data_IF_322172966314
#
_entry.id   IF_322172966314
#
_cell.length_a   1.000
_cell.length_b   1.000
_cell.length_c   1.000
_cell.angle_alpha   90.00
_cell.angle_beta   90.00
_cell.angle_gamma   90.00
#
_symmetry.space_group_name_H-M   'P 1'
#
loop_
_entity.id
_entity.type
_entity.pdbx_description
1 polymer ?
#
# COMPACT_ATOMS: atom_id res chain seq x y z
N UNK A 1 -73.28 30.80 15.23
CA UNK A 1 -71.70 30.52 14.65
C UNK A 1 -71.46 28.91 14.50
N UNK A 2 -71.42 28.77 13.01
CA UNK A 2 -71.19 27.24 12.69
C UNK A 2 -69.92 27.40 12.24
N UNK A 3 -68.68 26.74 12.80
CA UNK A 3 -67.49 26.51 11.92
C UNK A 3 -66.91 25.09 12.04
N UNK A 4 -67.46 24.62 11.10
CA UNK A 4 -66.05 23.65 9.91
C UNK A 4 -65.29 23.19 10.72
N UNK A 5 -64.94 21.66 11.06
CA UNK A 5 -63.26 20.83 11.26
C UNK A 5 -63.65 19.79 10.13
N UNK A 6 -62.86 19.95 8.95
CA UNK A 6 -63.02 19.33 7.97
C UNK A 6 -62.00 17.89 9.19
N UNK A 7 -62.56 16.02 7.69
CA UNK A 7 -61.39 15.53 8.42
C UNK A 7 -60.34 15.56 6.87
N UNK A 8 -59.22 14.93 7.53
CA UNK A 8 -57.93 14.54 6.93
C UNK A 8 -58.05 12.62 6.66
N UNK A 9 -58.54 12.50 5.67
CA UNK A 9 -58.15 11.03 5.38
C UNK A 9 -57.19 10.32 5.06
N UNK A 10 -56.33 9.38 6.19
CA UNK A 10 -55.16 8.55 5.86
C UNK A 10 -55.36 8.15 5.02
N UNK A 11 -54.64 7.98 3.97
CA UNK A 11 -54.16 7.80 2.65
C UNK A 11 -52.78 6.73 2.80
N UNK A 12 -52.43 5.41 2.95
CA UNK A 12 -51.74 4.71 3.29
C UNK A 12 -50.81 4.14 2.09
N UNK A 13 -49.81 4.43 1.70
CA UNK A 13 -49.38 4.05 0.75
C UNK A 13 -48.35 3.26 0.70
N UNK A 14 -48.46 2.15 0.34
CA UNK A 14 -47.88 0.96 0.26
C UNK A 14 -46.46 1.08 -0.83
N UNK A 15 -45.77 1.62 -0.55
CA UNK A 15 -44.13 1.35 -1.51
C UNK A 15 -43.54 -0.38 -1.25
N UNK A 16 -44.24 -1.58 -2.09
CA UNK A 16 -43.48 -2.30 -2.37
C UNK A 16 -42.02 -2.36 -2.94
N UNK A 17 -40.92 -2.65 -1.82
CA UNK A 17 -39.52 -2.28 -2.54
C UNK A 17 -39.09 -3.89 -2.77
N UNK A 18 -39.08 -4.02 -4.00
CA UNK A 18 -38.62 -5.68 -4.39
C UNK A 18 -37.11 -5.49 -4.89
N UNK A 19 -36.71 -6.08 -3.34
CA UNK A 19 -35.12 -6.21 -3.40
C UNK A 19 -34.70 -7.97 -4.34
N UNK A 20 -33.74 -7.66 -5.06
CA UNK A 20 -33.59 -8.14 -6.52
C UNK A 20 -32.52 -9.56 -5.15
N UNK A 21 -32.83 -10.46 -4.73
CA UNK A 21 -32.11 -11.72 -3.78
C UNK A 21 -31.26 -12.01 -5.02
N UNK A 22 -30.19 -11.80 -4.97
CA UNK A 22 -28.96 -12.73 -5.87
C UNK A 22 -28.81 -14.05 -5.01
N UNK A 23 -29.63 -14.94 -5.48
CA UNK A 23 -28.89 -16.71 -5.05
C UNK A 23 -28.03 -17.04 -5.86
N UNK A 24 -26.40 -17.22 -4.87
CA UNK A 24 -25.82 -17.51 -5.05
C UNK A 24 -25.53 -19.30 -4.89
N UNK A 25 -25.60 -20.14 -5.31
CA UNK A 25 -25.33 -21.53 -4.97
C UNK A 25 -24.02 -21.40 -4.03
N UNK A 26 -24.47 -22.33 -2.81
CA UNK A 26 -23.23 -22.51 -1.61
C UNK A 26 -22.36 -23.09 -2.40
N UNK A 27 -22.52 -24.13 -3.14
CA UNK A 27 -21.54 -25.22 -3.66
C UNK A 27 -20.44 -23.85 -4.51
N UNK A 28 -20.94 -23.17 -4.93
CA UNK A 28 -19.99 -21.58 -5.92
C UNK A 28 -19.02 -20.98 -5.04
N UNK A 29 -19.15 -20.78 -3.64
CA UNK A 29 -18.30 -20.21 -2.88
C UNK A 29 -17.66 -21.34 -2.44
N UNK A 30 -17.37 -23.06 -2.60
CA UNK A 30 -16.22 -24.02 -1.91
C UNK A 30 -15.32 -23.80 -2.86
N UNK A 31 -14.62 -23.91 -2.18
CA UNK A 31 -13.06 -24.14 -3.04
C UNK A 31 -12.83 -25.56 -3.80
N UNK A 32 -12.96 -25.00 -4.63
CA UNK A 32 -11.99 -25.83 -6.24
C UNK A 32 -12.11 -27.52 -5.96
N UNK A 33 -10.83 -27.49 -4.85
CA UNK A 33 -10.62 -28.69 -4.27
C UNK A 33 -11.42 -29.41 -2.95
N UNK A 34 -12.77 -29.19 -3.20
CA UNK A 34 -13.86 -29.89 -2.42
C UNK A 34 -13.13 -29.95 -0.84
N UNK A 35 -12.44 -29.34 -0.19
CA UNK A 35 -11.69 -29.49 1.20
C UNK A 35 -12.92 -28.83 2.30
N UNK A 36 -13.96 -28.17 2.00
CA UNK A 36 -15.49 -27.70 2.54
C UNK A 36 -14.72 -26.68 3.38
N UNK A 37 -13.56 -25.92 2.64
CA UNK A 37 -13.93 -24.57 3.05
C UNK A 37 -14.25 -23.52 2.04
N UNK A 38 -14.66 -22.36 2.28
CA UNK A 38 -14.71 -21.03 0.91
C UNK A 38 -13.59 -20.99 0.28
N UNK A 39 -13.69 -21.27 -1.08
CA UNK A 39 -12.61 -20.45 -2.17
C UNK A 39 -13.46 -18.90 -2.67
N UNK A 40 -11.89 -18.49 -2.80
CA UNK A 40 -12.35 -17.15 -3.44
C UNK A 40 -11.30 -16.46 -4.91
N UNK A 41 -11.71 -15.62 -5.55
CA UNK A 41 -11.86 -15.34 -6.85
C UNK A 41 -10.75 -14.98 -7.35
N UNK A 42 -9.65 -14.72 -5.95
CA UNK A 42 -8.54 -13.92 -5.91
C UNK A 42 -7.45 -14.88 -5.63
N UNK A 43 -7.76 -15.95 -5.71
CA UNK A 43 -6.76 -17.62 -5.68
C UNK A 43 -7.63 -18.50 -6.45
N UNK A 44 -8.63 -17.55 -7.60
CA UNK A 44 -8.77 -18.41 -8.62
C UNK A 44 -9.89 -19.69 -7.92
N UNK A 45 -10.53 -19.17 -6.98
CA UNK A 45 -11.53 -20.23 -6.45
C UNK A 45 -10.66 -21.18 -5.11
N UNK A 46 -9.78 -21.19 -5.06
CA UNK A 46 -9.40 -22.27 -4.03
C UNK A 46 -9.30 -20.75 -2.23
N UNK A 47 -8.65 -22.03 -1.26
CA UNK A 47 -9.17 -21.50 -0.08
C UNK A 47 -7.84 -21.27 0.18
N UNK A 48 -7.44 -20.50 1.38
CA UNK A 48 -6.08 -20.02 1.58
C UNK A 48 -5.01 -21.17 1.83
N UNK A 49 -5.17 -22.24 1.91
CA UNK A 49 -4.56 -23.71 2.38
C UNK A 49 -4.55 -24.45 0.73
N UNK A 50 -5.31 -24.64 0.34
CA UNK A 50 -5.08 -25.21 -1.08
C UNK A 50 -4.49 -24.02 -2.22
N UNK A 51 -4.53 -22.74 -2.15
CA UNK A 51 -4.22 -21.71 -2.93
C UNK A 51 -2.13 -22.20 -2.48
N UNK A 52 -1.66 -22.33 -1.61
CA UNK A 52 -0.72 -22.68 -0.92
C UNK A 52 0.05 -23.74 -1.35
N UNK A 53 -0.78 -24.32 -1.08
CA UNK A 53 -0.08 -26.12 -1.41
C UNK A 53 0.09 -26.02 -3.15
N UNK A 54 -0.76 -25.72 -4.02
CA UNK A 54 -1.17 -25.84 -5.48
C UNK A 54 0.37 -24.48 -6.11
N UNK A 55 -0.08 -23.58 -5.22
CA UNK A 55 1.55 -22.59 -5.52
C UNK A 55 2.75 -23.07 -5.50
N UNK A 56 2.76 -23.48 -4.49
CA UNK A 56 4.56 -23.98 -3.69
C UNK A 56 4.72 -24.97 -4.83
N UNK A 57 3.61 -26.51 -5.64
CA UNK A 57 3.92 -27.16 -6.48
C UNK A 57 3.96 -26.20 -7.61
N UNK A 58 3.58 -25.53 -8.18
CA UNK A 58 3.42 -24.98 -9.37
C UNK A 58 5.28 -23.77 -9.42
N UNK A 59 5.78 -23.91 -8.37
CA UNK A 59 6.28 -23.10 -8.16
C UNK A 59 8.18 -23.74 -8.22
N UNK A 60 7.96 -24.89 -7.42
CA UNK A 60 8.83 -26.41 -7.32
C UNK A 60 9.19 -26.47 -9.25
N UNK A 61 7.99 -26.82 -9.65
CA UNK A 61 7.80 -27.69 -10.90
C UNK A 61 8.75 -26.35 -11.68
N UNK A 62 8.24 -25.10 -11.73
CA UNK A 62 8.90 -23.94 -12.39
C UNK A 62 10.65 -24.28 -11.83
N UNK A 63 11.24 -24.07 -10.76
CA UNK A 63 12.31 -23.99 -10.32
C UNK A 63 13.37 -25.70 -11.07
N UNK A 64 12.43 -26.51 -11.22
CA UNK A 64 12.70 -27.93 -11.37
C UNK A 64 12.82 -27.87 -13.57
N UNK A 65 12.37 -27.21 -13.80
CA UNK A 65 12.07 -26.58 -15.23
C UNK A 65 13.19 -25.63 -15.86
N UNK A 66 13.36 -24.70 -14.69
CA UNK A 66 14.75 -23.84 -14.98
C UNK A 66 15.55 -24.48 -14.58
N UNK A 67 16.14 -24.64 -13.38
CA UNK A 67 17.11 -25.91 -13.44
C UNK A 67 17.45 -26.81 -14.92
N UNK A 68 16.83 -27.50 -15.13
CA UNK A 68 16.95 -28.20 -16.32
C UNK A 68 17.10 -27.57 -17.35
N UNK A 69 16.45 -26.16 -17.58
CA UNK A 69 16.91 -25.62 -19.12
C UNK A 69 18.13 -24.91 -18.75
N UNK A 70 19.14 -24.62 -17.60
CA UNK A 70 20.27 -23.79 -16.97
C UNK A 70 21.57 -25.48 -17.30
N UNK A 71 20.73 -26.23 -17.08
CA UNK A 71 21.67 -27.60 -17.31
C UNK A 71 21.69 -27.99 -19.10
N UNK A 72 20.94 -27.99 -19.41
CA UNK A 72 21.09 -28.27 -21.24
C UNK A 72 22.01 -27.14 -21.33
N UNK A 73 21.88 -25.95 -21.30
CA UNK A 73 22.62 -24.40 -21.87
C UNK A 73 23.98 -24.61 -21.26
N UNK A 74 24.42 -25.24 -20.04
CA UNK A 74 25.70 -25.90 -19.21
C UNK A 74 26.57 -26.79 -20.41
N UNK A 75 25.39 -27.63 -20.64
CA UNK A 75 26.23 -28.69 -21.70
C UNK A 75 26.27 -28.64 -22.98
N UNK A 76 26.24 -27.07 -23.79
CA UNK A 76 27.23 -26.86 -25.12
C UNK A 76 26.93 -28.18 -26.01
N UNK A 77 25.38 -28.48 -26.16
CA UNK A 77 25.18 -29.67 -27.81
C UNK A 77 24.41 -28.67 -28.56
N UNK A 78 25.26 -28.45 -29.46
CA UNK A 78 24.24 -27.28 -30.80
C UNK A 78 23.31 -28.29 -31.23
N UNK A 79 22.62 -28.37 -31.65
CA UNK A 79 21.65 -28.64 -32.33
C UNK A 79 21.49 -29.26 -33.49
N UNK A 80 21.20 -30.49 -34.17
CA UNK A 80 21.22 -31.37 -35.27
C UNK A 80 20.35 -31.78 -35.87
N UNK A 81 19.87 -31.91 -36.92
CA UNK A 81 18.38 -32.08 -37.25
C UNK A 81 18.20 -34.06 -37.70
N UNK A 82 16.75 -34.67 -37.61
CA UNK A 82 15.96 -35.38 -37.05
C UNK A 82 16.62 -36.91 -37.64
N UNK A 83 17.03 -37.86 -36.83
CA UNK A 83 17.08 -39.60 -37.77
C UNK A 83 15.81 -40.42 -37.11
N UNK A 84 15.17 -40.80 -38.13
CA UNK A 84 14.28 -41.77 -37.68
C UNK A 84 14.53 -43.61 -37.48
N UNK A 85 14.03 -44.14 -36.03
CA UNK A 85 13.95 -45.63 -36.15
C UNK A 85 13.49 -45.47 -34.95
N UNK A 86 12.22 -45.93 -34.90
CA UNK A 86 11.70 -47.68 -34.91
C UNK A 86 12.17 -48.07 -33.36
N UNK A 87 11.45 -48.82 -32.21
CA UNK A 87 10.15 -49.46 -32.88
C UNK A 87 9.57 -50.30 -31.24
N UNK A 88 8.49 -50.49 -31.17
CA UNK A 88 7.32 -51.00 -30.16
C UNK A 88 8.06 -50.48 -28.52
N UNK A 89 7.27 -50.95 -27.80
CA UNK A 89 6.00 -51.55 -27.27
C UNK A 89 5.71 -50.46 -26.31
N UNK A 90 3.90 -50.54 -25.91
CA UNK A 90 3.17 -51.69 -25.75
C UNK A 90 1.68 -50.11 -25.26
N UNK A 91 0.35 -50.58 -26.37
CA UNK A 91 -0.74 -50.06 -26.57
C UNK A 91 -1.20 -50.47 -25.09
N UNK A 92 -2.50 -49.84 -23.78
CA UNK A 92 -3.79 -50.51 -24.25
C UNK A 92 -4.49 -49.29 -23.45
N UNK A 93 -5.27 -48.83 -23.57
CA UNK A 93 -6.58 -48.67 -23.71
C UNK A 93 -7.38 -47.36 -24.29
N UNK A 94 -8.02 -47.64 -25.70
CA UNK A 94 -8.84 -46.92 -26.09
C UNK A 94 -10.19 -46.84 -25.26
N UNK A 95 -11.17 -45.77 -25.69
CA UNK A 95 -12.60 -45.60 -25.54
C UNK A 95 -13.31 -45.52 -24.34
N UNK A 96 -14.32 -44.55 -24.18
CA UNK A 96 -15.44 -44.21 -24.87
C UNK A 96 -15.50 -42.77 -25.55
N UNK A 97 -16.51 -42.73 -26.06
CA UNK A 97 -17.21 -41.65 -27.02
C UNK A 97 -18.53 -41.43 -26.42
N UNK A 98 -18.57 -39.84 -26.86
CA UNK A 98 -19.57 -39.01 -27.51
C UNK A 98 -20.33 -38.43 -25.97
N UNK A 99 -21.37 -37.11 -26.49
CA UNK A 99 -21.23 -36.06 -27.32
C UNK A 99 -22.87 -34.79 -26.72
N UNK A 100 -22.45 -34.19 -26.64
CA UNK A 100 -23.43 -33.07 -27.92
C UNK A 100 -23.31 -31.47 -27.21
N UNK A 101 -22.77 -30.68 -28.28
CA UNK A 101 -23.45 -29.79 -28.80
C UNK A 101 -24.44 -28.46 -27.79
N UNK A 102 -24.20 -27.35 -27.55
CA UNK A 102 -24.32 -26.41 -29.55
C UNK A 102 -24.00 -24.77 -28.88
N UNK A 103 -23.23 -24.16 -29.48
CA UNK A 103 -23.14 -23.03 -30.45
C UNK A 103 -23.26 -21.88 -29.81
N UNK A 104 -22.98 -20.62 -29.90
CA UNK A 104 -21.93 -20.24 -31.27
C UNK A 104 -22.03 -18.67 -30.70
N UNK A 105 -21.21 -17.70 -31.90
CA UNK A 105 -21.26 -16.07 -32.00
C UNK A 105 -21.22 -15.09 -31.13
N UNK A 106 -19.68 -14.69 -31.40
CA UNK A 106 -19.86 -13.44 -32.32
C UNK A 106 -18.22 -13.80 -33.31
N UNK A 107 -18.45 -13.87 -34.65
CA UNK A 107 -17.37 -13.67 -35.92
C UNK A 107 -17.40 -12.64 -36.41
N UNK A 108 -15.29 -12.61 -36.21
CA UNK A 108 -14.23 -12.56 -36.98
C UNK A 108 -14.35 -10.98 -38.28
N UNK A 109 -13.18 -10.67 -38.60
CA UNK A 109 -12.53 -11.36 -39.24
C UNK A 109 -11.05 -11.27 -39.16
N UNK A 110 -9.95 -12.14 -39.24
CA UNK A 110 -8.86 -12.22 -39.97
C UNK A 110 -8.94 -12.48 -41.03
N UNK A 111 -7.22 -11.16 -41.78
CA UNK A 111 -6.94 -11.38 -42.93
C UNK A 111 -5.31 -11.69 -42.51
N UNK A 112 -5.12 -13.00 -43.20
CA UNK A 112 -3.47 -13.03 -44.12
C UNK A 112 -2.57 -13.03 -43.59
N UNK A 113 -1.69 -14.07 -43.76
CA UNK A 113 -0.36 -14.33 -43.32
C UNK A 113 0.80 -13.72 -44.35
N UNK A 114 2.02 -12.79 -43.46
CA UNK A 114 2.77 -12.81 -44.55
C UNK A 114 4.38 -12.29 -43.46
N UNK A 115 5.18 -13.57 -42.95
CA UNK A 115 6.08 -13.63 -42.06
C UNK A 115 7.27 -12.99 -42.97
N UNK A 116 8.00 -11.84 -42.84
CA UNK A 116 9.45 -12.86 -42.11
C UNK A 116 10.39 -12.06 -40.54
N UNK A 117 10.54 -12.77 -39.84
CA UNK A 117 12.06 -12.57 -39.10
C UNK A 117 11.71 -11.54 -38.42
N UNK A 118 11.44 -11.75 -37.05
CA UNK A 118 12.20 -10.61 -35.81
C UNK A 118 12.24 -11.42 -34.30
N UNK A 119 13.19 -11.26 -34.03
CA UNK A 119 14.26 -11.89 -32.65
C UNK A 119 13.16 -11.36 -31.51
N UNK A 120 12.63 -12.02 -31.20
CA UNK A 120 11.40 -12.02 -29.79
C UNK A 120 12.22 -11.18 -28.65
N UNK A 121 12.60 -10.14 -28.71
CA UNK A 121 12.66 -9.44 -27.44
C UNK A 121 11.68 -9.47 -26.53
N UNK A 122 11.94 -10.24 -25.39
CA UNK A 122 11.45 -10.37 -23.96
C UNK A 122 10.69 -8.98 -23.82
N UNK A 123 10.15 -8.75 -23.81
CA UNK A 123 9.45 -7.02 -23.19
C UNK A 123 8.92 -7.44 -22.02
N UNK A 124 9.89 -6.97 -20.67
CA UNK A 124 9.23 -7.39 -19.49
C UNK A 124 8.43 -6.34 -19.16
N UNK A 125 7.43 -7.24 -18.76
CA UNK A 125 5.72 -6.80 -18.30
C UNK A 125 6.07 -5.15 -17.61
N UNK A 126 6.29 -4.03 -17.80
CA UNK A 126 6.07 -3.21 -17.01
C UNK A 126 5.29 -2.91 -16.56
N UNK A 127 5.64 -3.05 -15.06
CA UNK A 127 4.39 -3.58 -13.85
C UNK A 127 3.70 -2.23 -13.72
N UNK A 128 2.42 -1.99 -14.11
CA UNK A 128 1.35 -0.99 -14.27
C UNK A 128 1.49 -0.12 -13.01
N UNK A 129 1.78 1.17 -12.74
CA UNK A 129 1.97 2.20 -11.75
C UNK A 129 0.23 2.16 -11.04
N UNK A 130 0.74 1.87 -9.38
CA UNK A 130 -0.44 2.37 -9.16
C UNK A 130 -1.67 3.37 -9.04
N UNK A 131 -2.87 3.41 -9.10
CA UNK A 131 -3.70 4.50 -9.35
C UNK A 131 -3.17 5.97 -8.33
N UNK A 132 -2.69 5.67 -6.87
CA UNK A 132 -2.05 6.51 -6.25
C UNK A 132 -0.58 7.51 -6.66
N UNK A 133 0.21 6.39 -7.02
CA UNK A 133 1.28 6.76 -8.42
C UNK A 133 0.94 7.16 -9.58
N UNK A 134 0.06 7.33 -10.40
CA UNK A 134 -0.51 8.15 -11.23
C UNK A 134 -0.75 9.31 -11.11
N UNK A 135 -1.58 9.24 -10.00
CA UNK A 135 -1.97 10.80 -9.26
C UNK A 135 -1.00 11.45 -8.48
N UNK A 136 -0.57 11.08 -7.90
CA UNK A 136 1.22 11.49 -7.53
C UNK A 136 1.55 11.98 -8.41
N UNK A 137 1.96 11.38 -9.69
CA UNK A 137 2.80 11.50 -10.74
C UNK A 137 2.34 12.92 -11.70
N UNK A 138 1.07 13.08 -11.60
CA UNK A 138 -0.37 14.31 -12.08
C UNK A 138 0.32 15.60 -11.64
N UNK A 139 0.23 14.85 -9.98
CA UNK A 139 0.43 16.62 -9.05
C UNK A 139 1.75 17.11 -9.61
N UNK A 140 2.81 16.33 -9.27
CA UNK A 140 3.96 16.54 -9.14
C UNK A 140 4.12 17.23 -10.74
N UNK A 141 3.18 16.63 -11.66
CA UNK A 141 4.28 17.56 -13.04
C UNK A 141 3.34 18.73 -13.45
N UNK A 142 2.30 18.77 -12.78
CA UNK A 142 1.38 20.22 -12.08
C UNK A 142 2.49 21.23 -11.67
N UNK A 143 2.83 20.64 -10.22
CA UNK A 143 3.84 21.50 -9.66
C UNK A 143 5.15 21.78 -10.49
N UNK A 144 5.53 21.21 -11.19
CA UNK A 144 7.10 21.25 -12.16
C UNK A 144 6.60 22.43 -13.12
N UNK A 145 5.17 22.55 -13.80
CA UNK A 145 4.79 23.25 -15.00
C UNK A 145 4.66 25.08 -13.78
N UNK A 146 4.74 25.32 -12.83
CA UNK A 146 5.10 26.29 -12.47
C UNK A 146 6.38 26.85 -12.25
N UNK A 147 7.22 25.96 -12.37
CA UNK A 147 8.28 26.34 -12.44
C UNK A 147 9.32 26.63 -14.14
N UNK A 148 10.19 26.99 -13.66
CA UNK A 148 11.15 27.28 -14.84
C UNK A 148 11.97 26.35 -15.89
N UNK A 149 11.06 26.23 -16.92
CA UNK A 149 11.67 24.92 -17.49
C UNK A 149 12.77 23.74 -17.64
N UNK A 150 13.99 25.02 -17.38
CA UNK A 150 15.63 24.15 -16.61
C UNK A 150 15.31 23.48 -15.55
N UNK A 151 14.54 23.78 -15.08
CA UNK A 151 14.84 23.53 -13.46
C UNK A 151 14.17 22.29 -13.26
N UNK A 152 12.48 22.59 -14.11
CA UNK A 152 11.37 21.36 -14.01
C UNK A 152 12.05 20.22 -14.70
N UNK A 153 12.88 20.31 -15.97
CA UNK A 153 13.26 19.35 -16.59
C UNK A 153 14.96 18.54 -15.61
N UNK A 154 15.83 19.36 -15.17
CA UNK A 154 16.78 18.46 -13.95
C UNK A 154 16.27 17.95 -13.20
N UNK A 155 14.92 18.66 -11.90
CA UNK A 155 14.35 17.89 -11.10
C UNK A 155 13.69 16.34 -11.90
N UNK A 156 12.87 16.48 -12.83
CA UNK A 156 12.05 15.25 -13.38
C UNK A 156 13.36 14.42 -13.70
N UNK A 157 14.40 14.52 -14.33
CA UNK A 157 15.36 13.55 -14.70
C UNK A 157 16.07 13.02 -13.27
N UNK A 158 16.44 13.76 -12.61
CA UNK A 158 16.92 13.16 -11.06
C UNK A 158 16.06 12.47 -10.38
N UNK A 159 14.85 12.56 -10.18
CA UNK A 159 13.88 12.18 -9.34
C UNK A 159 13.38 10.97 -10.58
N UNK A 160 13.66 10.52 -11.54
CA UNK A 160 13.15 9.33 -12.65
C UNK A 160 14.79 8.82 -12.58
N UNK A 161 15.78 9.12 -12.37
CA UNK A 161 17.22 8.03 -12.38
C UNK A 161 17.47 7.22 -11.13
N UNK A 162 16.84 8.30 -9.49
CA UNK A 162 17.00 7.67 -8.52
C UNK A 162 15.60 6.56 -8.76
N UNK A 163 14.60 6.13 -9.19
CA UNK A 163 13.53 5.40 -9.10
C UNK A 163 14.05 4.37 -10.30
N UNK A 164 14.18 4.34 -11.11
CA UNK A 164 15.14 3.54 -12.32
C UNK A 164 15.95 2.68 -11.78
N UNK A 165 17.10 3.32 -10.52
CA UNK A 165 18.20 2.98 -10.11
C UNK A 165 17.94 1.60 -9.00
N UNK A 166 16.87 2.30 -7.90
CA UNK A 166 16.28 1.83 -7.15
C UNK A 166 15.35 0.24 -7.64
N UNK A 167 14.72 0.73 -8.83
CA UNK A 167 13.89 0.06 -8.93
C UNK A 167 14.95 -1.35 -9.76
N UNK A 168 15.88 -1.21 -10.32
CA UNK A 168 16.60 -1.72 -11.09
C UNK A 168 17.64 -2.79 -9.88
N UNK A 169 17.73 -2.49 -8.69
CA UNK A 169 18.71 -3.54 -7.67
C UNK A 169 17.59 -4.21 -7.17
N UNK A 170 17.88 -5.52 -7.12
CA UNK A 170 17.30 -6.61 -6.52
C UNK A 170 17.65 -7.46 -5.29
N UNK A 171 19.09 -6.65 -4.59
CA UNK A 171 19.62 -7.78 -3.14
C UNK A 171 20.48 -6.39 -2.46
N UNK A 172 20.13 -5.13 -2.61
CA UNK A 172 20.45 -4.13 -1.71
C UNK A 172 19.49 -4.50 -0.01
N UNK A 173 20.37 -4.10 0.95
CA UNK A 173 19.04 -3.86 2.31
C UNK A 173 18.54 -2.85 2.22
N UNK A 174 17.60 -2.65 3.18
CA UNK A 174 16.79 -1.32 3.47
C UNK A 174 17.75 -0.64 4.10
N UNK A 175 18.96 -0.56 4.84
CA UNK A 175 20.00 0.38 5.41
C UNK A 175 20.06 1.43 3.94
N UNK A 176 20.74 0.34 3.18
CA UNK A 176 21.73 0.97 2.12
C UNK A 176 20.23 1.74 0.85
N UNK A 177 19.14 0.86 1.08
CA UNK A 177 18.21 2.15 -0.06
C UNK A 177 17.70 2.93 0.94
N UNK A 178 17.72 3.06 1.94
CA UNK A 178 17.57 4.77 3.05
C UNK A 178 18.93 5.60 2.64
N UNK A 179 20.31 5.15 2.86
CA UNK A 179 21.02 5.71 2.57
C UNK A 179 20.84 6.20 0.94
N UNK A 180 20.98 5.90 0.17
CA UNK A 180 20.75 5.78 -1.35
C UNK A 180 19.67 7.02 -1.40
N UNK A 181 18.18 7.30 -1.04
CA UNK A 181 17.26 8.15 -0.88
C UNK A 181 17.84 9.18 0.11
N UNK A 182 18.18 9.17 1.50
CA UNK A 182 18.83 10.10 2.11
C UNK A 182 19.58 11.18 1.49
N UNK A 183 21.15 10.32 0.94
CA UNK A 183 22.14 10.94 -0.18
C UNK A 183 21.52 11.61 -1.09
N UNK A 184 20.39 11.80 -1.77
CA UNK A 184 19.57 12.24 -2.58
C UNK A 184 18.59 13.30 -2.40
N UNK A 185 18.15 13.50 -0.90
CA UNK A 185 17.55 14.34 -0.48
C UNK A 185 19.12 15.50 -0.08
N UNK A 186 19.48 14.89 -0.01
CA UNK A 186 20.95 15.55 0.72
C UNK A 186 21.36 16.43 -0.63
N UNK A 187 21.93 15.47 -1.95
CA UNK A 187 22.22 16.49 -2.86
C UNK A 187 21.18 17.36 -3.23
N UNK A 188 19.90 17.01 -3.61
CA UNK A 188 19.18 18.21 -4.03
C UNK A 188 19.16 19.29 -3.49
N UNK A 189 19.46 19.58 -1.93
CA UNK A 189 18.94 20.53 -0.96
C UNK A 189 20.11 21.46 -1.28
N UNK A 190 21.86 20.95 -1.75
CA UNK A 190 22.78 21.43 -1.85
C UNK A 190 22.73 22.26 -3.31
N UNK A 191 21.83 21.30 -4.32
CA UNK A 191 22.25 21.89 -5.48
C UNK A 191 21.12 23.07 -5.72
N UNK A 192 19.92 23.28 -4.86
CA UNK A 192 18.86 24.35 -4.70
C UNK A 192 19.60 25.87 -3.99
N UNK A 193 20.89 25.19 -3.34
CA UNK A 193 21.59 26.67 -2.54
C UNK A 193 22.96 26.87 -3.38
N UNK A 194 23.04 26.00 -4.04
CA UNK A 194 24.83 26.10 -4.76
C UNK A 194 24.72 26.42 -6.21
N UNK A 195 23.99 26.06 -6.69
CA UNK A 195 23.58 25.63 -8.23
C UNK A 195 23.09 27.00 -9.15
N UNK A 196 23.83 27.87 -9.94
CA UNK A 196 22.97 29.06 -10.69
C UNK A 196 21.46 28.72 -11.31
N UNK A 197 20.97 27.10 -11.98
CA UNK A 197 19.77 27.09 -11.86
C UNK A 197 19.19 27.20 -11.11
N UNK A 198 18.75 27.39 -10.13
CA UNK A 198 18.10 26.81 -8.92
C UNK A 198 17.85 28.25 -8.20
N UNK A 199 18.93 29.44 -8.56
CA UNK A 199 18.32 30.87 -8.27
C UNK A 199 17.38 31.20 -8.64
N UNK A 200 16.38 31.14 -9.22
CA UNK A 200 14.97 31.84 -9.28
C UNK A 200 13.74 31.37 -8.64
N UNK A 201 14.20 30.13 -7.84
CA UNK A 201 13.64 29.57 -6.53
C UNK A 201 13.92 30.08 -5.27
N UNK A 202 12.65 30.64 -4.96
CA UNK A 202 12.50 31.27 -2.98
C UNK A 202 12.62 30.13 -2.41
N UNK A 203 13.10 30.35 -0.93
CA UNK A 203 13.03 29.42 -0.15
C UNK A 203 11.46 28.44 0.03
N UNK A 204 10.28 29.32 0.04
CA UNK A 204 9.54 28.65 -0.22
C UNK A 204 9.40 27.71 -0.95
N UNK A 205 9.59 28.13 -2.30
CA UNK A 205 9.26 27.21 -3.11
C UNK A 205 10.19 26.12 -3.22
N UNK A 206 11.85 26.35 -2.49
CA UNK A 206 12.41 25.02 -2.71
C UNK A 206 11.74 24.36 -1.58
N UNK A 207 11.19 24.76 -0.33
CA UNK A 207 10.56 23.81 0.50
C UNK A 207 9.01 22.64 0.05
N UNK A 208 8.50 23.60 -1.04
CA UNK A 208 7.60 22.77 -1.15
C UNK A 208 8.17 21.74 -2.51
N UNK A 209 8.98 21.92 -2.98
CA UNK A 209 9.80 21.15 -3.80
C UNK A 209 10.54 19.85 -3.55
N UNK A 210 10.88 20.25 -2.36
CA UNK A 210 11.37 18.93 -1.41
C UNK A 210 10.07 18.01 -1.12
N UNK A 211 8.84 18.57 -0.79
CA UNK A 211 7.95 17.87 0.17
C UNK A 211 6.86 17.15 -1.35
N UNK A 212 7.06 17.84 -2.81
CA UNK A 212 6.81 17.12 -3.97
C UNK A 212 7.50 16.03 -4.15
N UNK A 213 8.93 16.02 -4.04
CA UNK A 213 10.22 14.67 -4.40
C UNK A 213 9.69 14.02 -3.22
N UNK A 214 9.98 14.17 -2.09
CA UNK A 214 9.84 12.83 -1.03
C UNK A 214 8.22 12.30 -1.52
N UNK A 215 7.16 13.17 -1.87
CA UNK A 215 5.55 12.59 -2.27
C UNK A 215 5.51 11.12 -2.84
N UNK A 216 6.57 12.27 -4.10
CA UNK A 216 6.66 11.17 -5.60
C UNK A 216 7.31 9.97 -5.23
N UNK A 217 8.55 10.00 -4.73
CA UNK A 217 10.02 8.93 -4.54
C UNK A 217 8.95 7.87 -3.69
N UNK A 218 8.33 8.65 -2.69
CA UNK A 218 8.25 7.58 -1.84
C UNK A 218 6.49 6.90 -1.68
N UNK A 219 5.85 7.34 -2.48
CA UNK A 219 4.65 6.77 -3.02
C UNK A 219 4.98 5.51 -4.46
N UNK A 220 6.00 5.86 -5.10
CA UNK A 220 6.35 4.94 -6.25
C UNK A 220 7.63 3.67 -5.64
N UNK A 221 8.17 3.94 -4.46
CA UNK A 221 9.04 3.14 -3.63
C UNK A 221 8.16 2.42 -2.64
N UNK A 222 7.19 2.86 -2.14
CA UNK A 222 6.42 2.19 -0.67
C UNK A 222 6.22 0.76 -0.59
N UNK A 223 6.11 0.18 -1.55
CA UNK A 223 5.96 -1.46 -2.28
C UNK A 223 7.35 -2.26 -1.93
N UNK A 224 8.13 -1.95 -2.46
CA UNK A 224 9.54 -1.95 -2.58
C UNK A 224 10.16 -1.86 -0.93
N UNK A 225 9.69 -0.63 -0.01
CA UNK A 225 10.47 -0.18 1.07
C UNK A 225 9.61 -0.09 2.34
N UNK A 226 8.82 -0.35 2.62
CA UNK A 226 8.02 -0.38 3.53
C UNK A 226 7.89 -1.80 3.89
N UNK A 227 7.65 -2.48 5.35
CA UNK A 227 7.47 -3.53 5.63
C UNK A 227 8.47 -4.86 5.12
N UNK A 228 9.41 -4.46 4.89
CA UNK A 228 10.25 -5.02 3.92
C UNK A 228 10.86 -6.10 4.09
N UNK A 229 10.47 -7.41 3.34
CA UNK A 229 10.56 -9.03 3.74
C UNK A 229 11.98 -9.03 4.40
N UNK A 230 12.94 -8.72 4.28
CA UNK A 230 14.54 -8.71 4.67
C UNK A 230 14.46 -8.27 5.85
N UNK A 231 13.78 -7.65 6.59
CA UNK A 231 13.52 -6.71 8.14
C UNK A 231 13.22 -7.23 8.84
N UNK A 232 12.64 -7.07 10.27
CA UNK A 232 12.41 -7.73 11.10
C UNK A 232 11.13 -7.19 11.70
N UNK A 233 10.69 -5.72 11.04
CA UNK A 233 9.76 -5.00 10.80
C UNK A 233 8.08 -5.77 11.49
N UNK A 234 7.77 -6.69 10.70
CA UNK A 234 6.56 -7.47 10.67
C UNK A 234 6.68 -8.40 12.50
N UNK A 235 7.84 -8.89 12.43
CA UNK A 235 7.74 -9.49 13.99
C UNK A 235 7.87 -8.73 15.30
N UNK A 236 8.27 -7.18 14.76
CA UNK A 236 8.04 -6.12 15.64
C UNK A 236 6.93 -5.60 15.72
N UNK A 237 6.41 -5.66 14.72
CA UNK A 237 4.86 -5.11 14.46
C UNK A 237 4.14 -5.64 15.66
N UNK A 238 4.35 -7.22 15.21
CA UNK A 238 3.16 -8.34 15.89
C UNK A 238 3.44 -8.22 17.71
N UNK A 239 5.14 -8.33 17.93
CA UNK A 239 5.16 -7.99 19.58
C UNK A 239 4.68 -6.83 20.01
N UNK A 240 4.63 -5.70 19.17
CA UNK A 240 4.27 -4.37 20.04
C UNK A 240 2.14 -4.24 19.67
N UNK A 241 2.16 -5.07 18.85
CA UNK A 241 0.69 -5.14 18.64
C UNK A 241 -0.12 -6.17 19.96
N UNK A 242 0.41 -7.44 19.85
CA UNK A 242 -0.06 -8.32 21.20
C UNK A 242 0.42 -7.86 22.40
N UNK A 243 1.68 -6.88 22.68
CA UNK A 243 1.50 -5.99 24.03
C UNK A 243 0.99 -4.73 24.11
N UNK A 244 0.63 -4.22 23.15
CA UNK A 244 -0.65 -3.42 23.74
C UNK A 244 -2.11 -4.01 23.79
N UNK A 245 -2.26 -4.95 23.31
CA UNK A 245 -3.60 -5.84 23.51
C UNK A 245 -3.83 -6.22 24.77
N UNK A 246 -2.36 -6.74 25.45
CA UNK A 246 -2.65 -6.99 27.05
C UNK A 246 -2.44 -5.79 27.81
N UNK A 247 -2.35 -4.78 27.61
CA UNK A 247 -2.90 -3.77 28.09
C UNK A 247 -4.44 -3.06 28.12
N UNK A 248 -5.35 -3.95 27.31
CA UNK A 248 -6.35 -3.41 27.29
C UNK A 248 -7.31 -2.54 28.56
N UNK A 249 -6.91 -3.25 29.85
CA UNK A 249 -6.90 -2.97 30.81
C UNK A 249 -7.29 -1.61 31.73
N UNK A 250 -6.01 -0.75 31.28
CA UNK A 250 -5.16 0.66 31.19
C UNK A 250 -6.45 1.51 31.36
N UNK A 251 -6.39 2.35 32.50
CA UNK A 251 -7.58 3.30 32.01
C UNK A 251 -6.75 4.86 32.55
N UNK A 252 -7.22 6.38 32.24
CA UNK A 252 -6.97 7.17 32.43
C UNK A 252 -6.24 7.90 33.52
N UNK A 253 -6.63 6.96 34.74
CA UNK A 253 -6.10 7.44 35.87
C UNK A 253 -5.20 6.64 35.97
N UNK A 254 -4.52 5.72 35.55
CA UNK A 254 -3.45 5.17 36.00
C UNK A 254 -2.20 5.48 35.29
N UNK A 255 -2.62 6.46 34.26
CA UNK A 255 -1.57 7.39 33.71
C UNK A 255 -1.80 8.65 34.63
N UNK A 256 -2.20 9.10 35.44
CA UNK A 256 -2.56 10.30 36.14
C UNK A 256 -3.10 11.40 35.23
N UNK A 257 -4.03 10.79 34.25
CA UNK A 257 -4.82 11.67 33.54
C UNK A 257 -6.39 12.08 33.78
N UNK A 258 -6.62 13.48 33.71
CA UNK A 258 -8.07 13.65 34.18
C UNK A 258 -8.80 13.95 32.55
N UNK A 259 -9.45 12.91 32.05
CA UNK A 259 -9.90 13.03 31.48
C UNK A 259 -11.28 12.76 31.68
N UNK A 260 -11.85 13.33 31.09
CA UNK A 260 -14.24 13.54 30.97
C UNK A 260 -14.34 12.63 30.09
N UNK A 261 -14.29 11.14 30.28
CA UNK A 261 -14.40 10.18 28.89
C UNK A 261 -16.16 10.64 29.10
N UNK A 262 -16.95 10.24 30.47
CA UNK A 262 -17.93 10.62 30.40
C UNK A 262 -19.09 11.73 29.11
N UNK A 263 -18.42 13.11 29.01
CA UNK A 263 -18.66 14.28 28.34
C UNK A 263 -18.61 13.75 26.52
N UNK A 264 -20.07 13.93 25.86
CA UNK A 264 -19.56 13.25 24.64
C UNK A 264 -18.60 14.12 23.62
N UNK A 265 -18.30 15.47 24.01
CA UNK A 265 -17.39 16.33 23.30
C UNK A 265 -15.80 15.53 23.31
N UNK A 266 -15.73 15.19 24.75
CA UNK A 266 -14.13 14.98 24.58
C UNK A 266 -14.42 13.49 24.26
N UNK A 267 -15.10 12.45 24.43
CA UNK A 267 -15.26 11.28 23.45
C UNK A 267 -14.71 10.98 22.39
N UNK A 268 -15.82 12.59 21.32
CA UNK A 268 -15.60 12.41 20.12
C UNK A 268 -14.04 12.80 20.12
N UNK A 269 -13.68 13.81 20.35
CA UNK A 269 -12.03 13.87 20.40
C UNK A 269 -11.26 12.51 20.46
N UNK A 270 -11.44 11.97 21.42
CA UNK A 270 -10.58 10.99 21.59
C UNK A 270 -10.87 9.94 20.14
N UNK A 271 -12.28 9.58 19.83
CA UNK A 271 -12.26 8.75 18.55
C UNK A 271 -11.63 9.31 17.09
N UNK A 272 -11.38 10.74 17.30
CA UNK A 272 -11.01 11.31 16.19
C UNK A 272 -9.23 11.39 16.12
N UNK A 273 -8.71 11.48 17.48
CA UNK A 273 -7.25 10.96 17.60
C UNK A 273 -6.91 9.75 17.19
N UNK A 274 -7.92 8.44 17.67
CA UNK A 274 -7.76 7.28 17.62
C UNK A 274 -7.69 7.04 15.90
N UNK A 275 -8.93 7.91 15.06
CA UNK A 275 -8.22 7.67 13.64
C UNK A 275 -7.67 8.14 12.78
N UNK A 276 -7.44 9.27 13.14
CA UNK A 276 -5.87 10.04 12.83
C UNK A 276 -4.53 8.90 13.26
N UNK A 277 -4.54 8.49 13.95
CA UNK A 277 -3.14 7.70 14.22
C UNK A 277 -3.42 6.18 13.88
N UNK A 278 -4.71 5.45 13.44
CA UNK A 278 -4.92 4.13 12.56
C UNK A 278 -4.53 4.61 11.27
N UNK A 279 -5.23 6.02 10.66
CA UNK A 279 -4.81 6.47 9.37
C UNK A 279 -3.59 6.55 8.75
N UNK A 280 -2.23 6.45 9.71
CA UNK A 280 -0.89 6.50 9.64
C UNK A 280 -0.68 5.43 8.47
N UNK A 281 -1.20 4.58 8.59
CA UNK A 281 -0.45 3.77 8.24
C UNK A 281 -1.25 3.25 6.64
N UNK A 282 -2.23 4.11 6.23
CA UNK A 282 -3.28 4.17 4.63
C UNK A 282 -2.15 5.10 3.79
N UNK A 283 -1.23 5.52 4.40
CA UNK A 283 -0.74 6.58 4.04
C UNK A 283 0.75 6.64 3.80
N UNK A 284 1.38 6.83 2.30
CA UNK A 284 2.79 5.99 1.40
C UNK A 284 3.93 7.52 1.94
N UNK A 285 3.87 8.54 1.48
CA UNK A 285 4.66 9.57 1.90
C UNK A 285 4.69 9.59 3.17
N UNK A 286 6.33 9.69 4.40
CA UNK A 286 6.53 9.73 4.96
C UNK A 286 5.72 11.12 5.87
N UNK A 287 5.79 12.48 5.09
CA UNK A 287 5.08 13.59 5.35
C UNK A 287 3.79 13.69 5.62
N UNK A 288 3.10 12.59 5.14
CA UNK A 288 1.35 12.06 4.91
C UNK A 288 1.04 11.38 6.53
N UNK A 289 2.21 10.02 6.40
CA UNK A 289 1.86 9.44 7.54
C UNK A 289 2.60 10.75 8.71
N UNK A 290 3.02 11.65 8.92
CA UNK A 290 3.22 12.78 10.04
C UNK A 290 2.16 13.62 10.11
N UNK A 291 1.49 13.91 9.21
CA UNK A 291 0.82 14.61 8.75
C UNK A 291 -0.49 14.27 9.96
N UNK A 292 -0.91 12.39 9.66
CA UNK A 292 -1.59 11.88 10.20
C UNK A 292 -1.42 12.21 12.54
N UNK A 293 0.05 12.04 12.77
CA UNK A 293 0.86 12.03 13.54
C UNK A 293 0.45 13.53 14.11
N UNK A 294 0.40 14.37 13.33
CA UNK A 294 0.12 16.13 14.03
C UNK A 294 -1.39 16.04 14.28
N UNK A 295 -1.93 15.61 13.48
CA UNK A 295 -3.72 15.73 13.63
C UNK A 295 -4.04 15.10 14.84
N UNK A 296 -3.92 13.89 14.99
CA UNK A 296 -3.54 13.28 16.34
C UNK A 296 -3.07 13.67 17.88
N UNK A 297 -2.08 14.56 17.54
CA UNK A 297 -1.78 15.51 18.92
C UNK A 297 -2.17 16.56 19.03
N UNK A 298 -2.61 17.27 17.77
CA UNK A 298 -3.72 18.80 18.40
C UNK A 298 -5.02 18.31 18.60
N UNK A 299 -5.67 16.95 18.11
CA UNK A 299 -6.93 16.19 19.07
C UNK A 299 -6.42 16.32 20.52
N UNK A 300 -5.59 15.71 20.93
CA UNK A 300 -5.44 14.97 22.30
C UNK A 300 -5.33 16.57 23.08
N UNK A 301 -4.51 17.34 22.41
CA UNK A 301 -4.71 18.70 23.23
C UNK A 301 -5.86 19.11 23.13
N UNK A 302 -7.13 19.23 22.03
CA UNK A 302 -8.06 19.72 22.57
C UNK A 302 -9.19 18.66 23.07
N UNK A 303 -8.87 17.18 23.52
CA UNK A 303 -8.93 16.42 24.55
C UNK A 303 -8.63 16.82 26.25
N UNK A 304 -7.38 17.54 26.40
CA UNK A 304 -7.00 17.83 27.44
C UNK A 304 -7.26 19.57 27.52
N UNK A 305 -7.58 19.71 26.93
CA UNK A 305 -8.20 21.47 27.07
C UNK A 305 -9.49 21.59 27.36
N UNK A 306 -10.51 20.56 26.97
CA UNK A 306 -11.90 20.15 27.19
C UNK A 306 -12.23 19.56 28.48
N UNK A 307 -10.92 18.46 28.79
CA UNK A 307 -11.20 18.04 30.25
C UNK A 307 -10.47 19.10 30.99
N UNK A 308 -9.21 20.30 31.18
CA UNK A 308 -8.95 21.37 32.22
C UNK A 308 -9.23 22.32 31.21
N UNK A 309 -9.68 23.60 31.87
CA UNK A 309 -9.70 24.60 31.85
C UNK A 309 -8.42 25.14 31.54
N UNK A 310 -7.41 25.10 31.43
CA UNK A 310 -6.18 25.39 31.33
C UNK A 310 -5.38 24.61 30.11
N UNK A 311 -3.80 25.60 29.32
CA UNK A 311 -3.82 24.96 28.13
C UNK A 311 -2.72 23.90 28.40
N UNK A 312 -2.96 22.47 28.00
CA UNK A 312 -2.14 21.57 28.29
C UNK A 312 -0.66 21.53 28.33
N UNK A 313 0.39 20.98 29.29
CA UNK A 313 1.89 20.65 29.25
C UNK A 313 2.24 19.51 28.42
N UNK A 314 3.57 19.69 28.20
CA UNK A 314 3.97 18.95 27.67
C UNK A 314 4.57 17.69 28.62
N UNK A 315 3.87 17.57 29.93
CA UNK A 315 3.94 16.48 30.55
C UNK A 315 2.45 15.98 30.56
N UNK A 316 1.60 16.70 30.27
CA UNK A 316 0.64 15.75 30.13
C UNK A 316 -0.16 15.33 29.03
N UNK A 317 0.95 15.60 27.63
CA UNK A 317 0.66 15.05 26.74
C UNK A 317 1.25 14.01 26.38
N UNK A 318 2.29 13.68 27.36
CA UNK A 318 2.67 12.36 26.75
C UNK A 318 2.27 10.99 26.98
N UNK A 319 1.50 11.08 28.55
CA UNK A 319 0.52 10.15 29.27
C UNK A 319 -0.76 9.96 28.15
N UNK A 320 -0.75 10.76 27.74
CA UNK A 320 -1.99 11.44 26.37
C UNK A 320 -1.67 10.17 25.42
N UNK A 321 -0.86 10.44 24.80
CA UNK A 321 -0.20 10.00 23.39
C UNK A 321 -0.12 8.48 23.47
N UNK A 322 0.36 8.59 25.14
CA UNK A 322 0.32 6.58 25.45
C UNK A 322 -1.42 6.12 25.16
N UNK A 323 -2.25 6.84 26.20
CA UNK A 323 -3.31 6.26 26.15
C UNK A 323 -3.96 6.37 24.89
N UNK A 324 -3.97 7.41 24.04
CA UNK A 324 -4.78 7.15 22.49
C UNK A 324 -4.08 5.51 21.89
N UNK A 325 -3.05 5.31 21.66
CA UNK A 325 -2.19 4.88 21.31
C UNK A 325 -2.56 3.36 21.58
N UNK A 326 -3.00 2.93 22.97
CA UNK A 326 -3.38 1.79 23.82
C UNK A 326 -4.78 1.29 23.35
N UNK A 327 -5.52 2.43 23.88
CA UNK A 327 -6.58 2.36 22.71
C UNK A 327 -7.01 2.51 21.13
N UNK A 328 -6.16 2.56 20.44
CA UNK A 328 -6.13 2.27 19.02
C UNK A 328 -5.85 1.27 18.60
N UNK A 329 -4.58 0.93 19.21
CA UNK A 329 -3.39 -0.51 18.68
C UNK A 329 -3.26 0.18 17.28
N UNK A 330 -2.33 1.16 17.07
CA UNK A 330 -2.68 1.38 15.37
C UNK A 330 -1.62 0.62 14.46
N UNK A 331 -1.92 -0.02 13.12
CA UNK A 331 -1.76 -1.10 12.99
C UNK A 331 -0.18 -1.06 12.23
N UNK A 332 0.51 -2.03 11.94
CA UNK A 332 2.17 -1.67 11.67
C UNK A 332 2.76 -0.62 12.32
N UNK A 333 2.69 -0.58 13.54
CA UNK A 333 2.98 0.43 14.54
C UNK A 333 4.88 0.53 14.51
N UNK A 334 5.42 -0.11 14.46
CA UNK A 334 7.19 -0.53 14.32
C UNK A 334 7.12 -0.42 12.53
N UNK A 335 6.95 -1.20 11.96
CA UNK A 335 6.89 -0.44 10.54
C UNK A 335 7.24 0.81 10.13
N UNK A 336 5.63 1.45 10.97
CA UNK A 336 5.22 3.17 10.26
C UNK A 336 6.55 4.00 10.90
N UNK A 337 6.80 3.38 12.34
CA UNK A 337 7.79 4.25 12.83
C UNK A 337 9.21 4.17 12.15
N UNK A 338 9.95 3.02 11.52
CA UNK A 338 11.17 2.69 10.94
C UNK A 338 11.02 3.04 9.53
N UNK A 339 9.80 3.00 8.83
CA UNK A 339 9.74 3.88 7.56
C UNK A 339 10.30 5.30 7.68
N UNK A 340 9.48 6.11 8.63
CA UNK A 340 9.43 7.40 8.62
C UNK A 340 10.81 7.56 8.92
N UNK A 341 11.67 6.84 9.82
CA UNK A 341 12.96 6.80 10.17
C UNK A 341 13.77 7.22 9.04
N UNK A 342 13.68 6.04 8.68
CA UNK A 342 14.19 5.45 7.16
C UNK A 342 14.40 6.30 6.19
N UNK A 343 13.04 6.98 5.83
CA UNK A 343 12.69 7.74 4.30
C UNK A 343 12.42 8.83 4.78
N UNK A 344 12.24 9.93 5.51
CA UNK A 344 11.16 11.36 5.83
C UNK A 344 12.83 12.30 5.49
N UNK A 345 12.18 13.39 5.12
CA UNK A 345 13.59 14.63 4.47
C UNK A 345 13.62 14.48 6.42
N UNK A 346 15.56 14.51 6.21
CA UNK A 346 15.89 14.54 7.93
C UNK A 346 15.40 16.16 8.06
N UNK A 347 15.25 17.23 7.38
CA UNK A 347 14.77 18.39 8.08
C UNK A 347 13.58 18.43 8.65
N UNK A 348 12.37 18.04 8.80
CA UNK A 348 11.30 17.23 9.31
C UNK A 348 11.12 16.82 10.46
N UNK A 349 11.89 15.99 10.66
CA UNK A 349 12.32 14.77 11.81
C UNK A 349 13.04 16.18 12.83
N UNK A 350 14.01 16.91 12.16
CA UNK A 350 15.09 17.78 13.06
C UNK A 350 14.54 18.64 13.74
N UNK A 351 13.34 19.46 13.22
CA UNK A 351 12.40 20.78 13.06
C UNK A 351 11.27 20.42 13.01
N UNK A 352 10.21 21.61 14.17
CA UNK A 352 8.96 21.96 14.46
C UNK A 352 8.19 20.77 14.83
N UNK A 353 6.89 20.94 14.74
CA UNK A 353 6.01 20.18 15.16
C UNK A 353 5.58 18.39 15.00
N UNK A 354 5.85 17.85 13.99
CA UNK A 354 5.85 16.79 13.37
C UNK A 354 7.11 16.16 13.87
N UNK A 355 8.05 16.77 13.81
CA UNK A 355 9.48 16.03 14.61
C UNK A 355 9.51 15.68 16.41
N UNK A 356 8.98 17.06 17.01
CA UNK A 356 8.15 16.93 17.93
C UNK A 356 7.32 15.68 18.59
N UNK A 357 6.50 15.33 17.91
CA UNK A 357 5.11 14.11 18.20
C UNK A 357 6.04 13.08 17.29
N UNK A 358 6.48 13.06 16.53
CA UNK A 358 7.54 11.72 16.17
C UNK A 358 8.19 10.90 17.38
N UNK A 359 9.03 12.05 18.04
CA UNK A 359 9.68 11.77 19.19
C UNK A 359 9.23 11.14 20.19
N UNK A 360 7.89 11.85 20.38
CA UNK A 360 7.14 11.37 21.94
C UNK A 360 6.48 10.32 21.26
N UNK A 361 5.67 9.72 19.95
CA UNK A 361 5.63 8.21 19.61
C UNK A 361 6.22 7.02 19.73
N UNK A 362 7.89 7.46 19.66
CA UNK A 362 8.99 6.66 19.37
C UNK A 362 9.13 6.10 21.15
N UNK A 363 9.04 7.25 21.80
CA UNK A 363 9.88 7.27 23.71
C UNK A 363 8.76 6.30 23.85
#
# INVERSE_FOLDING_TARGET
>A
MQETVLPHENMSVTKKNSKKTFHIDESDLLCKNGCGYYGNPAWQGFCSKCYREVYQKAKQAQVQHDALQKAKRLAGLGDSPPSFSKFEEKKTQQTNKRSHTVKSIFKRPLQKESSPDQLATRKKEVRRASLESQQVGGEFAEFLQTLKKPVALDVSKRVRNLNERIHNLTDYSIEELSEMVQDFYQSMSDQFHGTPLYSSCTPETTEQLMDYIEKFIMTTLYRLVFCSPHTNDEEKDLTIQARIRSFHWVNPQMLDMSIAEHESAVRQLVDQAITDIIEMNSKRAPQDKLACLVKCSKHIFEVLRASKDSPASADEFLPALIYIVLKANPPLLQSNIQYITRFSNPSRLMSGEAGYYFTNLVS
#
